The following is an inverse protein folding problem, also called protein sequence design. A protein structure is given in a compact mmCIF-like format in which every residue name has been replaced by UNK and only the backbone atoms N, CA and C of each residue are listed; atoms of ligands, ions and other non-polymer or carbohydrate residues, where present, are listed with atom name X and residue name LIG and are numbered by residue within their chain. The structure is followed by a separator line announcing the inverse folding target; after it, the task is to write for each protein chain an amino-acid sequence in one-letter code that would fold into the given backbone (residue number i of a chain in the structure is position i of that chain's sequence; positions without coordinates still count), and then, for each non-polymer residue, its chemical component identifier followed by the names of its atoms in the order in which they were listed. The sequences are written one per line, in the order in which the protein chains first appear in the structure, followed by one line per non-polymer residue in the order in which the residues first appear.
data_IF_350484989395
#
_entry.id   IF_350484989395
#
_cell.length_a   1.000
_cell.length_b   1.000
_cell.length_c   1.000
_cell.angle_alpha   90.00
_cell.angle_beta   90.00
_cell.angle_gamma   90.00
#
_symmetry.space_group_name_H-M   'P 1'
#
loop_
_entity.id
_entity.type
_entity.pdbx_description
1 polymer ?
#
# COMPACT_ATOMS: atom_id res chain seq x y z
N UNK A 1 8.98 9.60 -12.24
CA UNK A 1 8.99 8.29 -12.23
C UNK A 1 9.35 7.95 -13.41
N UNK A 2 10.23 7.30 -13.86
CA UNK A 2 10.94 6.63 -14.74
C UNK A 2 10.45 5.34 -14.69
N UNK A 3 9.27 5.05 -15.97
CA UNK A 3 9.31 3.56 -16.21
C UNK A 3 10.28 2.86 -15.95
N UNK A 4 10.87 2.15 -14.99
CA UNK A 4 11.62 0.86 -15.13
C UNK A 4 11.70 -0.02 -16.35
N UNK A 5 12.72 0.07 -17.20
CA UNK A 5 12.72 -1.15 -18.11
C UNK A 5 12.65 -2.11 -17.56
N UNK A 6 11.57 -3.50 -17.49
CA UNK A 6 11.47 -4.28 -17.07
C UNK A 6 12.96 -5.28 -16.95
N UNK A 7 13.04 -5.09 -15.91
CA UNK A 7 14.09 -6.25 -15.27
C UNK A 7 14.67 -7.45 -15.30
N UNK A 8 13.54 -8.14 -16.03
CA UNK A 8 13.56 -9.27 -16.97
C UNK A 8 14.65 -9.38 -17.94
N UNK A 9 14.71 -8.16 -18.87
CA UNK A 9 15.00 -8.45 -20.02
C UNK A 9 16.59 -8.87 -19.86
N UNK A 10 16.77 -10.29 -20.86
CA UNK A 10 18.40 -10.34 -20.68
C UNK A 10 18.07 -11.73 -19.73
N UNK A 11 17.35 -12.14 -18.65
CA UNK A 11 17.32 -13.04 -17.86
C UNK A 11 17.43 -14.03 -18.91
N UNK A 12 18.41 -15.32 -18.15
CA UNK A 12 18.51 -16.76 -18.77
C UNK A 12 17.25 -17.94 -18.14
N UNK A 13 15.91 -17.87 -18.28
CA UNK A 13 15.20 -18.35 -17.20
C UNK A 13 13.99 -18.76 -18.00
N UNK A 14 13.68 -20.05 -17.81
CA UNK A 14 12.46 -21.33 -18.47
C UNK A 14 11.38 -20.33 -18.48
N UNK A 15 11.14 -19.68 -17.61
CA UNK A 15 9.89 -18.86 -17.14
C UNK A 15 9.83 -17.70 -16.46
N UNK A 16 9.17 -16.73 -16.46
CA UNK A 16 9.15 -15.27 -16.14
C UNK A 16 8.14 -15.19 -15.81
N UNK A 17 7.33 -14.78 -14.34
CA UNK A 17 6.23 -14.34 -14.47
C UNK A 17 6.68 -13.06 -13.51
N UNK A 18 5.22 -12.05 -13.57
CA UNK A 18 5.40 -11.07 -12.21
C UNK A 18 3.68 -11.65 -11.17
N UNK A 19 4.21 -10.98 -10.01
CA UNK A 19 3.36 -11.55 -8.83
C UNK A 19 3.24 -9.86 -8.26
N UNK A 20 1.61 -9.67 -8.36
CA UNK A 20 1.05 -8.34 -8.13
C UNK A 20 2.09 -6.73 -8.71
N UNK A 21 2.48 -6.98 -9.60
CA UNK A 21 3.31 -5.74 -10.18
C UNK A 21 2.00 -4.70 -9.79
N UNK A 22 2.78 -3.57 -10.12
CA UNK A 22 1.88 -2.22 -10.21
C UNK A 22 2.45 -1.30 -11.74
N UNK A 23 1.71 -0.56 -12.08
CA UNK A 23 2.03 0.55 -12.88
C UNK A 23 1.69 1.74 -12.46
N UNK A 24 1.13 1.90 -10.93
CA UNK A 24 0.70 2.75 -10.42
C UNK A 24 0.31 4.23 -10.97
N UNK A 25 0.68 5.30 -11.39
CA UNK A 25 -0.15 5.94 -11.98
C UNK A 25 0.05 6.12 -13.83
N UNK A 26 0.56 4.67 -13.97
CA UNK A 26 0.77 4.99 -15.67
C UNK A 26 0.37 4.52 -16.47
N UNK A 27 -0.53 4.87 -17.55
CA UNK A 27 -1.69 4.83 -18.19
C UNK A 27 -0.87 4.29 -19.76
N UNK A 28 -1.56 3.63 -20.69
CA UNK A 28 -1.32 3.19 -21.87
C UNK A 28 -1.02 4.38 -22.84
N UNK A 29 -2.24 5.54 -22.38
CA UNK A 29 -1.90 7.04 -22.80
C UNK A 29 -0.72 7.53 -22.30
N UNK A 30 -0.53 7.77 -21.26
CA UNK A 30 0.74 8.43 -20.73
C UNK A 30 2.30 7.35 -21.48
N UNK A 31 2.01 5.86 -21.33
CA UNK A 31 3.17 5.44 -22.33
C UNK A 31 3.20 5.43 -23.79
N UNK A 32 2.26 5.75 -24.55
CA UNK A 32 2.24 6.28 -25.71
C UNK A 32 2.37 8.06 -25.94
N UNK A 33 2.17 8.85 -25.14
CA UNK A 33 2.89 10.23 -24.85
C UNK A 33 4.72 10.58 -24.83
N UNK A 34 5.07 8.88 -24.04
CA UNK A 34 6.52 9.29 -24.04
C UNK A 34 7.21 8.24 -25.31
N UNK A 35 6.24 7.69 -26.24
CA UNK A 35 6.56 7.00 -26.60
C UNK A 35 7.41 5.58 -26.23
N UNK A 36 6.82 4.68 -25.31
CA UNK A 36 7.28 3.83 -24.76
C UNK A 36 5.97 2.76 -24.61
N UNK A 37 4.69 2.62 -25.27
CA UNK A 37 3.82 1.91 -25.36
C UNK A 37 4.35 0.58 -26.17
N UNK A 38 4.79 0.81 -27.53
CA UNK A 38 5.26 -0.49 -28.20
C UNK A 38 6.41 -1.78 -27.47
N UNK A 39 7.15 -0.90 -26.87
CA UNK A 39 8.35 -1.58 -26.38
C UNK A 39 8.24 -2.20 -24.78
N UNK A 40 6.88 -1.54 -23.87
CA UNK A 40 6.07 -2.23 -23.03
C UNK A 40 5.15 -3.43 -23.13
N UNK A 41 4.64 -3.22 -24.95
CA UNK A 41 3.76 -4.05 -25.00
C UNK A 41 4.51 -5.55 -25.48
N UNK A 42 5.80 -5.10 -26.23
CA UNK A 42 6.65 -6.14 -26.50
C UNK A 42 6.78 -7.27 -25.38
N UNK A 43 7.63 -6.01 -24.21
CA UNK A 43 8.17 -6.84 -23.22
C UNK A 43 7.09 -7.69 -22.02
N UNK A 44 5.99 -7.13 -22.73
CA UNK A 44 4.78 -8.17 -21.40
C UNK A 44 4.62 -8.70 -22.16
N UNK A 45 4.69 -9.38 -23.41
CA UNK A 45 4.28 -10.48 -24.25
C UNK A 45 5.17 -12.04 -23.75
N UNK A 46 6.64 -11.30 -23.48
CA UNK A 46 7.37 -12.22 -22.94
C UNK A 46 7.10 -12.79 -21.72
N UNK A 47 6.10 -12.65 -20.79
CA UNK A 47 5.84 -12.84 -19.72
C UNK A 47 4.94 -13.85 -19.75
N UNK A 48 5.30 -15.50 -19.10
CA UNK A 48 4.44 -16.61 -18.74
C UNK A 48 3.40 -16.44 -18.46
N UNK A 49 3.79 -15.66 -17.00
CA UNK A 49 1.76 -15.32 -16.62
C UNK A 49 2.30 -13.99 -15.78
N UNK A 50 0.86 -13.44 -16.02
CA UNK A 50 0.99 -11.66 -15.38
C UNK A 50 -0.06 -11.78 -14.44
N UNK A 51 0.84 -11.00 -12.64
CA UNK A 51 -0.26 -10.48 -12.14
C UNK A 51 0.36 -9.39 -11.59
N UNK A 52 -1.28 -8.49 -11.07
CA UNK A 52 -1.01 -7.72 -10.90
C UNK A 52 -1.72 -7.01 -9.59
N UNK A 53 -1.61 -6.07 -8.63
CA UNK A 53 -2.21 -5.79 -7.40
C UNK A 53 -3.68 -4.15 -7.59
N UNK A 54 -3.47 -4.16 -8.41
CA UNK A 54 -4.48 -3.23 -8.55
C UNK A 54 -5.15 -2.72 -10.35
N UNK A 55 -6.12 -1.93 -10.04
CA UNK A 55 -7.19 -1.84 -10.88
C UNK A 55 -7.00 -1.31 -12.22
N UNK A 56 -5.95 -0.52 -12.08
CA UNK A 56 -5.08 0.78 -13.18
C UNK A 56 -4.11 -0.06 -14.29
N UNK A 57 -3.40 -0.99 -13.24
CA UNK A 57 -2.56 -2.35 -14.21
C UNK A 57 -3.17 -3.15 -14.88
N UNK A 58 -4.51 -3.54 -14.13
CA UNK A 58 -4.99 -4.71 -15.23
C UNK A 58 -5.53 -3.81 -16.45
N UNK A 59 -5.93 -2.65 -16.46
CA UNK A 59 -6.17 -2.30 -17.03
C UNK A 59 -5.26 -2.15 -18.39
N UNK A 60 -4.26 -1.73 -18.00
CA UNK A 60 -2.61 -1.50 -18.99
C UNK A 60 -2.15 -2.39 -19.23
N UNK A 61 -2.42 -3.99 -18.68
CA UNK A 61 -1.97 -5.31 -19.53
C UNK A 61 -2.63 -5.47 -20.79
N UNK A 62 -4.43 -5.34 -20.01
CA UNK A 62 -5.06 -5.72 -21.27
C UNK A 62 -5.48 -4.82 -22.52
N UNK A 63 -5.28 -3.93 -22.51
CA UNK A 63 -4.92 -2.61 -23.43
C UNK A 63 -3.42 -2.95 -24.44
N UNK A 64 -2.92 -3.23 -23.54
CA UNK A 64 -1.04 -3.53 -24.75
C UNK A 64 -1.46 -5.24 -24.78
N UNK A 65 -2.10 -6.21 -24.23
CA UNK A 65 -1.26 -7.48 -24.33
C UNK A 65 -2.51 -8.18 -24.81
N UNK A 66 -3.96 -7.57 -25.10
CA UNK A 66 -5.28 -8.53 -25.01
C UNK A 66 -5.35 -9.36 -23.81
N UNK A 67 -4.49 -9.91 -22.82
CA UNK A 67 -4.70 -11.00 -22.13
C UNK A 67 -5.21 -9.96 -20.88
N UNK A 68 -6.08 -11.14 -20.05
CA UNK A 68 -6.52 -10.13 -18.60
C UNK A 68 -5.72 -10.84 -17.71
N UNK A 69 -4.64 -9.99 -16.93
CA UNK A 69 -3.84 -10.74 -15.91
C UNK A 69 -4.64 -10.99 -14.51
N UNK A 70 -4.15 -11.78 -13.41
CA UNK A 70 -4.45 -12.10 -12.70
C UNK A 70 -4.50 -10.72 -11.39
N UNK A 71 -5.57 -11.02 -10.52
CA UNK A 71 -5.49 -9.48 -9.32
C UNK A 71 -5.21 -10.22 -8.31
N UNK A 72 -4.07 -10.07 -7.26
CA UNK A 72 -3.22 -10.24 -6.21
C UNK A 72 -3.47 -9.39 -5.01
N UNK A 73 -3.23 -9.52 -4.19
CA UNK A 73 -2.44 -8.63 -3.08
C UNK A 73 -1.36 -8.57 -2.46
N UNK A 74 -0.84 -7.71 -2.18
CA UNK A 74 0.51 -7.18 -2.15
C UNK A 74 0.94 -8.24 -0.97
N UNK A 75 2.46 -8.60 -1.46
CA UNK A 75 2.88 -9.90 -0.92
C UNK A 75 3.43 -9.70 0.75
N UNK A 76 3.09 -8.15 1.37
CA UNK A 76 3.04 -7.76 2.59
C UNK A 76 1.82 -8.53 3.24
N UNK A 77 1.10 -9.11 2.68
CA UNK A 77 -0.09 -9.07 3.43
C UNK A 77 -0.42 -10.95 3.60
N UNK A 78 0.16 -11.23 2.50
CA UNK A 78 0.40 -13.16 2.98
C UNK A 78 1.35 -13.72 3.92
N UNK A 79 2.28 -12.64 3.86
CA UNK A 79 3.95 -13.35 4.96
C UNK A 79 3.18 -12.60 6.08
N UNK A 80 3.98 -14.29 7.52
CA UNK A 80 3.41 -14.07 8.66
C UNK A 80 5.30 -13.19 9.05
N UNK A 81 5.06 -11.97 9.48
CA UNK A 81 6.27 -11.95 10.24
C UNK A 81 6.33 -11.61 11.67
N UNK A 82 5.32 -12.85 12.01
CA UNK A 82 5.67 -12.23 13.23
C UNK A 82 7.21 -12.72 14.35
N UNK A 83 7.13 -13.60 13.70
CA UNK A 83 8.94 -14.19 14.25
C UNK A 83 9.85 -13.33 13.94
N UNK A 84 10.17 -12.55 13.04
CA UNK A 84 11.08 -10.94 13.03
C UNK A 84 10.74 -9.84 13.31
N UNK A 85 9.58 -9.60 14.14
CA UNK A 85 8.72 -8.88 14.75
C UNK A 85 9.64 -8.70 15.94
N UNK A 86 10.57 -7.39 16.89
CA UNK A 86 11.05 -7.47 17.75
C UNK A 86 10.24 -7.32 18.86
N UNK A 87 10.06 -8.00 20.13
CA UNK A 87 9.20 -8.36 21.09
C UNK A 87 8.99 -6.63 21.81
N UNK A 88 9.72 -5.77 21.82
CA UNK A 88 10.03 -4.55 22.63
C UNK A 88 9.50 -3.55 22.38
N UNK A 89 8.57 -3.49 21.56
CA UNK A 89 7.57 -2.62 20.82
C UNK A 89 5.76 -2.64 21.40
N UNK A 90 5.90 -3.32 22.15
CA UNK A 90 4.35 -3.06 22.85
C UNK A 90 3.80 -2.20 23.53
N UNK A 91 3.31 -1.13 22.69
CA UNK A 91 3.55 0.73 23.04
C UNK A 91 2.15 0.86 22.61
N UNK A 92 1.05 1.18 23.08
CA UNK A 92 -0.58 1.13 22.38
C UNK A 92 -0.48 2.44 22.82
N UNK A 93 0.39 3.59 22.29
CA UNK A 93 0.33 4.79 23.54
C UNK A 93 0.80 6.17 22.54
N UNK A 94 0.56 5.67 20.92
CA UNK A 94 0.81 6.21 19.96
C UNK A 94 -0.03 6.75 18.53
N UNK A 95 0.22 7.72 17.68
CA UNK A 95 -0.14 8.07 16.20
C UNK A 95 0.65 7.84 15.53
N UNK A 96 0.82 6.55 14.51
CA UNK A 96 1.83 6.51 13.29
C UNK A 96 1.46 7.57 12.12
N UNK A 97 2.42 8.94 11.93
CA UNK A 97 2.48 9.59 10.62
C UNK A 97 3.41 8.72 9.43
N UNK A 98 2.62 8.19 8.83
CA UNK A 98 3.81 7.70 7.58
C UNK A 98 3.27 8.13 6.00
N UNK A 99 4.21 9.39 6.08
CA UNK A 99 3.94 9.90 4.77
C UNK A 99 5.31 10.16 4.20
N UNK A 100 5.20 10.79 2.83
CA UNK A 100 6.88 11.22 2.40
C UNK A 100 6.79 12.47 2.39
N UNK A 101 8.17 13.23 2.57
CA UNK A 101 8.39 14.72 2.55
C UNK A 101 7.91 15.42 1.63
N UNK A 102 7.18 16.76 2.13
CA UNK A 102 6.58 17.52 0.88
C UNK A 102 4.89 17.22 0.69
N UNK A 103 4.51 16.11 1.56
CA UNK A 103 3.02 15.87 1.26
C UNK A 103 1.94 16.37 1.86
N UNK A 104 2.45 16.22 3.45
CA UNK A 104 1.24 16.39 4.39
C UNK A 104 2.11 18.04 4.85
N UNK A 105 1.31 19.48 3.98
CA UNK A 105 1.78 20.52 4.08
C UNK A 105 1.09 21.65 4.89
N UNK A 106 -0.30 21.28 4.31
CA UNK A 106 -1.64 22.32 4.43
C UNK A 106 -1.73 21.79 6.14
N UNK A 107 -1.50 23.32 6.71
CA UNK A 107 -2.09 23.80 7.95
C UNK A 107 -3.58 23.24 8.29
N UNK A 108 -4.31 22.75 7.37
CA UNK A 108 -5.71 22.14 8.17
C UNK A 108 -5.00 20.57 7.99
N UNK A 109 -4.48 19.98 7.41
CA UNK A 109 -4.27 18.55 7.57
C UNK A 109 -3.37 18.55 8.90
N UNK A 110 -2.51 19.46 9.27
CA UNK A 110 -1.27 19.57 9.95
C UNK A 110 -2.28 19.37 11.53
N UNK A 111 -3.55 20.76 11.72
CA UNK A 111 -3.87 20.91 12.67
C UNK A 111 -5.18 19.98 13.30
N UNK A 112 -5.41 18.86 12.41
CA UNK A 112 -6.17 18.11 12.84
C UNK A 112 -5.77 17.03 12.96
N UNK A 113 -4.82 16.94 12.23
CA UNK A 113 -3.92 15.32 12.95
C UNK A 113 -3.30 15.95 14.21
N UNK A 114 -3.25 17.12 14.89
CA UNK A 114 -2.73 17.45 15.69
C UNK A 114 -3.56 17.55 17.38
N UNK A 115 -4.64 17.80 16.29
CA UNK A 115 -6.09 17.74 17.50
C UNK A 115 -6.19 16.66 17.69
N UNK A 116 -6.72 16.00 16.58
CA UNK A 116 -7.02 14.33 17.28
C UNK A 116 -6.08 13.43 18.16
N UNK A 117 -4.82 13.58 18.02
CA UNK A 117 -3.52 13.29 18.52
C UNK A 117 -3.84 13.82 20.16
N UNK A 118 -3.92 14.76 20.25
CA UNK A 118 -3.99 15.88 21.66
C UNK A 118 -5.55 15.21 22.24
N UNK A 119 -6.33 14.83 21.22
CA UNK A 119 -7.74 14.74 21.76
C UNK A 119 -7.51 13.19 22.61
N UNK A 120 -6.67 12.31 22.36
CA UNK A 120 -6.83 11.05 22.61
C UNK A 120 -5.81 11.20 23.38
N UNK A 121 -4.92 11.89 23.62
CA UNK A 121 -3.55 12.13 24.39
C UNK A 121 -1.89 11.36 24.06
N UNK A 122 -2.54 10.61 22.85
CA UNK A 122 -1.28 10.23 22.18
C UNK A 122 -0.45 10.88 21.70
N UNK A 123 1.12 10.42 21.32
CA UNK A 123 2.26 11.16 20.95
C UNK A 123 2.13 10.83 19.11
N UNK A 124 2.06 11.61 18.73
CA UNK A 124 2.57 11.82 16.88
C UNK A 124 3.86 11.00 16.96
N UNK A 125 4.68 10.02 16.21
CA UNK A 125 5.23 9.32 16.01
C UNK A 125 5.44 9.78 14.05
N UNK A 126 6.09 10.11 13.56
CA UNK A 126 6.88 10.05 12.01
C UNK A 126 7.71 8.90 11.96
N UNK A 127 7.99 7.97 11.24
CA UNK A 127 8.89 7.28 10.69
C UNK A 127 9.58 7.80 9.43
N UNK A 128 10.86 7.28 9.19
CA UNK A 128 12.14 7.84 8.24
C UNK A 128 12.30 8.98 7.94
N UNK A 129 11.03 10.15 8.72
CA UNK A 129 11.52 11.54 7.96
C UNK A 129 11.07 12.39 8.83
N UNK A 130 11.44 13.05 9.29
CA UNK A 130 11.35 14.43 10.43
C UNK A 130 10.32 15.35 9.52
N UNK A 131 9.25 15.70 10.89
CA UNK A 131 8.22 16.09 10.54
C UNK A 131 7.93 17.53 11.77
N UNK A 132 8.48 18.42 11.62
CA UNK A 132 8.58 19.50 13.17
C UNK A 132 7.61 19.25 14.12
N UNK A 133 6.08 18.97 13.40
CA UNK A 133 4.96 19.30 14.27
C UNK A 133 4.50 17.60 14.86
N UNK A 134 5.16 16.76 14.15
CA UNK A 134 5.14 15.69 15.26
C UNK A 134 6.31 15.89 16.46
N UNK A 135 5.56 14.73 17.78
CA UNK A 135 6.53 14.91 18.43
C UNK A 135 7.66 14.03 18.68
N UNK A 136 7.82 12.88 17.87
CA UNK A 136 8.63 11.86 17.76
C UNK A 136 9.20 11.94 16.10
N UNK A 137 10.53 11.75 16.10
CA UNK A 137 10.89 10.92 14.77
C UNK A 137 11.37 9.64 15.06
N UNK A 138 11.78 8.46 14.07
CA UNK A 138 12.17 6.70 14.51
C UNK A 138 12.99 6.86 13.07
N UNK A 139 13.87 6.20 12.83
CA UNK A 139 14.41 5.77 11.97
C UNK A 139 14.63 4.29 12.50
N UNK A 140 13.57 3.14 12.36
CA UNK A 140 13.35 1.68 12.53
C UNK A 140 14.15 0.93 11.64
N UNK A 141 15.26 0.40 11.43
CA UNK A 141 15.26 -0.53 10.63
C UNK A 141 13.71 -1.35 10.50
N UNK A 142 14.25 -2.08 8.78
CA UNK A 142 12.61 -2.91 8.04
C UNK A 142 11.82 -3.54 9.11
N UNK A 143 12.01 -4.35 9.91
CA UNK A 143 11.34 -5.52 10.84
C UNK A 143 10.68 -4.24 11.87
N UNK A 144 11.27 -3.21 12.48
CA UNK A 144 11.42 -2.47 13.64
C UNK A 144 10.30 -1.50 13.04
N UNK A 145 9.59 -1.30 11.59
CA UNK A 145 8.93 -0.71 11.25
C UNK A 145 7.73 -1.12 11.23
N UNK A 146 7.70 -2.77 11.06
CA UNK A 146 6.36 -3.42 11.08
C UNK A 146 6.13 -3.70 12.78
N UNK A 147 7.09 -3.17 13.94
CA UNK A 147 7.03 -3.38 15.12
C UNK A 147 6.13 -2.18 15.78
N UNK A 148 6.71 -0.97 14.98
CA UNK A 148 5.98 0.40 14.85
C UNK A 148 4.67 0.03 15.28
N UNK A 149 4.36 -0.23 13.56
CA UNK A 149 3.21 -0.46 13.06
C UNK A 149 1.86 -1.40 13.98
N UNK A 150 2.83 -2.29 14.47
CA UNK A 150 1.90 -3.58 15.30
C UNK A 150 1.39 -2.71 16.51
N UNK A 151 2.41 -2.10 17.07
CA UNK A 151 2.36 -1.12 18.30
C UNK A 151 1.48 -0.22 18.28
N UNK A 152 1.10 0.80 17.39
CA UNK A 152 -0.05 1.74 17.38
C UNK A 152 -1.06 1.35 17.74
N UNK A 153 -1.80 2.99 18.12
CA UNK A 153 -3.53 2.79 18.68
C UNK A 153 -3.63 3.77 17.24
N UNK A 154 -3.47 4.61 16.81
CA UNK A 154 -3.95 5.10 15.16
C UNK A 154 -2.96 4.90 14.30
N UNK A 155 -3.24 5.00 12.93
CA UNK A 155 -2.43 5.19 11.55
C UNK A 155 -2.90 6.16 10.52
N UNK A 156 -2.16 7.21 11.08
CA UNK A 156 -2.15 8.40 9.63
C UNK A 156 -1.42 8.06 8.66
N UNK A 157 -2.02 7.68 7.13
CA UNK A 157 -1.10 7.67 6.44
C UNK A 157 -1.39 8.23 4.79
N UNK A 158 -0.58 8.41 3.34
CA UNK A 158 -0.96 8.94 2.21
C UNK A 158 -0.43 7.61 1.71
N UNK A 159 0.40 6.67 1.94
CA UNK A 159 1.16 5.97 1.06
C UNK A 159 0.15 4.39 1.03
N UNK A 160 0.63 3.58 -0.02
CA UNK A 160 0.48 2.41 -0.09
C UNK A 160 0.77 1.82 1.28
N UNK A 161 2.32 1.27 1.36
CA UNK A 161 2.52 0.81 2.18
C UNK A 161 1.90 0.59 3.53
N UNK A 162 1.65 2.44 3.61
CA UNK A 162 1.21 2.87 5.38
C UNK A 162 -0.39 2.40 5.11
N UNK A 163 -0.91 2.37 4.70
CA UNK A 163 -2.34 1.45 4.14
C UNK A 163 -2.44 -0.30 4.36
N UNK A 164 -1.08 -0.82 4.09
CA UNK A 164 -1.05 -2.08 3.79
C UNK A 164 -0.15 -2.65 5.47
N UNK A 165 0.46 -2.04 5.70
CA UNK A 165 0.59 -2.44 7.34
C UNK A 165 -0.68 -2.29 8.39
N UNK A 166 -1.29 -1.43 8.18
CA UNK A 166 -2.57 -0.76 8.77
C UNK A 166 -3.60 -1.95 8.79
N UNK A 167 -3.67 -2.18 7.60
CA UNK A 167 -4.37 -3.56 7.31
C UNK A 167 -3.60 -5.22 7.88
N UNK A 168 -2.82 -4.83 7.61
CA UNK A 168 -2.27 -6.22 8.34
C UNK A 168 -2.38 -6.99 9.63
N UNK A 169 -2.34 -5.27 10.43
CA UNK A 169 -2.02 -5.48 11.89
C UNK A 169 -3.15 -4.84 12.28
N UNK A 170 -4.58 -5.24 11.98
CA UNK A 170 -5.44 -4.45 12.28
C UNK A 170 -5.28 -3.37 13.04
N UNK A 171 -5.47 -2.26 12.35
CA UNK A 171 -5.13 -1.00 13.11
C UNK A 171 -6.33 -0.50 12.52
N UNK A 172 -6.62 0.62 13.51
CA UNK A 172 -7.38 2.00 13.05
C UNK A 172 -6.83 3.06 12.66
N UNK A 173 -7.14 3.16 11.53
CA UNK A 173 -6.47 3.80 10.29
C UNK A 173 -7.43 4.75 9.12
N UNK A 174 -6.62 5.97 9.10
CA UNK A 174 -7.40 6.85 7.73
C UNK A 174 -5.66 6.83 6.77
N UNK A 175 -6.75 6.78 5.46
CA UNK A 175 -5.80 7.12 4.40
C UNK A 175 -6.23 8.44 3.55
N UNK A 176 -5.08 9.65 3.68
CA UNK A 176 -5.33 10.84 2.50
C UNK A 176 -5.10 10.29 1.22
N UNK A 177 -5.81 10.10 0.47
CA UNK A 177 -5.54 9.98 -1.14
C UNK A 177 -5.11 10.96 -1.87
N UNK A 178 -4.40 11.20 -2.29
CA UNK A 178 -3.52 12.49 -3.63
C UNK A 178 -3.81 11.78 -4.82
N UNK A 179 -3.98 12.43 -5.93
CA UNK A 179 -3.89 12.34 -7.37
C UNK A 179 -2.76 11.49 -7.81
N UNK A 180 -1.65 11.55 -6.99
CA UNK A 180 -0.83 10.44 -8.03
C UNK A 180 -0.75 9.44 -7.63
N UNK A 181 -1.60 9.18 -6.45
CA UNK A 181 -1.49 7.25 -6.00
C UNK A 181 -3.08 7.23 -5.51
N UNK A 182 -3.93 8.08 -6.15
CA UNK A 182 -5.10 7.42 -5.93
C UNK A 182 -5.57 6.02 -6.50
N UNK A 183 -5.56 5.57 -7.69
CA UNK A 183 -5.52 4.50 -8.29
C UNK A 183 -5.30 3.39 -7.33
N UNK A 184 -3.68 3.13 -6.94
CA UNK A 184 -3.93 1.94 -6.28
C UNK A 184 -4.39 1.69 -4.57
N UNK A 185 -4.11 3.15 -4.17
CA UNK A 185 -5.04 3.13 -2.70
C UNK A 185 -6.45 3.18 -3.48
N UNK A 186 -7.32 3.52 -3.61
CA UNK A 186 -8.51 3.42 -3.91
C UNK A 186 -8.74 1.44 -4.28
N UNK A 187 -8.24 1.21 -5.12
CA UNK A 187 -7.92 -0.11 -5.53
C UNK A 187 -7.57 -1.11 -4.06
N UNK A 188 -6.94 -0.80 -3.61
CA UNK A 188 -6.61 -1.36 -2.63
C UNK A 188 -7.44 -1.33 -1.65
N UNK A 189 -8.29 -0.11 -0.62
CA UNK A 189 -9.35 0.21 0.21
C UNK A 189 -10.53 -0.79 -0.34
N UNK A 190 -11.20 -0.85 -2.13
CA UNK A 190 -11.70 -1.41 -2.03
C UNK A 190 -11.75 -2.61 -1.66
N UNK A 191 -10.50 -3.37 -2.17
CA UNK A 191 -10.18 -4.93 -2.28
C UNK A 191 -11.11 -5.63 -0.76
N UNK A 192 -10.51 -4.69 -0.07
CA UNK A 192 -10.61 -5.15 1.40
C UNK A 192 -12.16 -4.52 2.30
N UNK A 193 -12.93 -4.05 1.28
CA UNK A 193 -14.20 -2.77 2.09
C UNK A 193 -14.04 -1.91 2.94
N UNK A 194 -12.63 -1.29 3.12
CA UNK A 194 -12.14 -0.46 3.64
C UNK A 194 -12.69 0.99 2.84
N UNK A 195 -13.36 1.19 2.03
CA UNK A 195 -13.17 2.53 1.17
C UNK A 195 -13.79 3.70 2.00
N UNK A 196 -14.13 3.14 3.16
CA UNK A 196 -14.84 4.28 4.40
C UNK A 196 -13.50 4.66 5.49
N UNK A 197 -12.04 4.24 5.16
CA UNK A 197 -11.06 5.27 5.76
C UNK A 197 -10.31 5.58 5.27
N UNK A 198 -10.75 6.29 4.14
CA UNK A 198 -10.45 7.68 2.88
C UNK A 198 -10.70 9.02 3.15
N UNK A 199 -9.74 9.35 3.43
CA UNK A 199 -10.56 10.93 3.78
C UNK A 199 -9.98 11.91 2.55
N UNK A 200 -11.51 12.31 2.56
CA UNK A 200 -11.95 13.30 1.45
C UNK A 200 -11.98 14.83 2.04
N UNK A 201 -12.28 14.57 3.22
CA UNK A 201 -12.37 16.06 3.96
C UNK A 201 -11.58 15.87 5.39
N UNK A 202 -10.74 16.48 6.12
CA UNK A 202 -10.07 16.72 7.25
C UNK A 202 -11.09 16.65 8.34
N UNK A 203 -12.00 17.52 8.54
CA UNK A 203 -13.24 17.40 9.32
C UNK A 203 -13.91 16.32 9.45
N UNK A 204 -13.78 15.14 8.88
CA UNK A 204 -14.28 13.52 9.12
C UNK A 204 -13.02 12.71 9.73
N UNK A 205 -11.94 12.80 9.21
CA UNK A 205 -10.48 12.12 9.77
C UNK A 205 -10.88 11.51 11.17
N UNK A 206 -11.35 12.84 11.98
CA UNK A 206 -11.26 12.13 13.50
C UNK A 206 -12.52 10.66 13.39
N UNK A 207 -14.05 10.98 13.10
CA UNK A 207 -14.45 9.89 13.00
C UNK A 207 -14.09 8.76 12.15
N UNK A 208 -13.39 9.26 11.14
CA UNK A 208 -12.86 7.96 10.63
C UNK A 208 -12.28 6.89 11.31
N UNK A 209 -11.15 7.64 11.82
CA UNK A 209 -10.60 6.92 13.07
C UNK A 209 -11.28 6.16 14.12
N UNK A 210 -12.31 6.55 14.63
CA UNK A 210 -13.07 6.30 15.70
C UNK A 210 -13.61 5.36 15.23
N UNK A 211 -14.65 5.19 14.39
CA UNK A 211 -15.28 4.38 13.62
C UNK A 211 -13.97 2.83 13.51
N UNK A 212 -15.02 2.03 14.28
CA UNK A 212 -14.30 0.36 14.22
C UNK A 212 -14.45 -0.20 13.25
N UNK A 213 -13.22 -0.71 12.89
CA UNK A 213 -13.07 -1.48 11.54
C UNK A 213 -13.48 -3.06 11.81
N UNK A 214 -14.20 -3.62 10.75
CA UNK A 214 -14.62 -4.95 11.14
C UNK A 214 -13.66 -6.10 10.51
N UNK A 215 -12.34 -6.11 11.64
CA UNK A 215 -11.16 -7.00 11.07
C UNK A 215 -11.46 -8.52 11.39
N UNK A 216 -12.53 -9.02 11.23
CA UNK A 216 -12.84 -10.07 11.10
C UNK A 216 -13.39 -10.85 10.13
N UNK A 217 -14.13 -9.40 9.16
CA UNK A 217 -14.55 -9.79 7.57
C UNK A 217 -13.06 -9.00 6.93
N UNK A 218 -12.50 -8.38 7.40
CA UNK A 218 -11.50 -8.71 6.41
C UNK A 218 -10.18 -9.37 6.58
N UNK A 219 -9.85 -9.68 7.63
CA UNK A 219 -8.76 -10.75 7.69
C UNK A 219 -9.78 -12.02 7.12
N UNK A 220 -10.99 -11.98 7.15
CA UNK A 220 -11.17 -13.54 5.74
C UNK A 220 -10.93 -13.24 4.43
N UNK A 221 -11.14 -12.06 4.28
CA UNK A 221 -10.64 -11.35 2.35
C UNK A 221 -9.21 -11.85 2.71
N UNK A 222 -8.12 -11.53 3.41
CA UNK A 222 -6.92 -11.42 3.28
C UNK A 222 -6.70 -13.38 3.27
N UNK A 223 -7.09 -14.16 4.36
CA UNK A 223 -6.84 -15.54 3.67
C UNK A 223 -6.81 -16.06 2.55
N UNK A 224 -8.98 -15.19 1.82
CA UNK A 224 -8.75 -16.13 0.53
C UNK A 224 -8.30 -15.49 -0.17
N UNK A 225 -7.23 -14.44 -0.52
CA UNK A 225 -6.89 -13.65 -1.26
C UNK A 225 -5.48 -14.46 -1.14
N UNK A 226 -4.75 -14.16 0.43
CA UNK A 226 -3.58 -15.03 0.40
C UNK A 226 -3.84 -16.59 -0.31
N UNK A 227 -4.91 -17.36 -0.10
CA UNK A 227 -4.76 -19.16 -1.03
C UNK A 227 -4.74 -18.85 -2.06
N UNK A 228 -5.79 -17.87 -2.68
CA UNK A 228 -5.38 -17.47 -4.42
C UNK A 228 -4.17 -17.29 -4.80
N UNK A 229 -3.29 -16.31 -4.61
CA UNK A 229 -2.04 -15.95 -4.32
C UNK A 229 -0.99 -17.26 -4.34
N UNK A 230 -1.01 -17.99 -3.09
CA UNK A 230 -0.22 -19.46 -3.18
C UNK A 230 -0.31 -20.21 -4.47
N UNK A 231 -1.94 -20.38 -4.74
CA UNK A 231 -2.25 -21.10 -6.31
C UNK A 231 -1.91 -20.67 -7.20
N UNK A 232 -1.56 -19.24 -7.57
CA UNK A 232 -0.93 -18.88 -8.70
C UNK A 232 0.59 -18.63 -8.60
N UNK A 233 1.43 -18.71 -7.50
CA UNK A 233 2.56 -18.70 -7.67
C UNK A 233 3.08 -20.29 -7.74
N UNK A 234 2.26 -21.27 -6.85
CA UNK A 234 2.42 -22.85 -7.31
C UNK A 234 2.52 -22.94 -8.50
N UNK A 235 1.37 -22.85 -9.02
CA UNK A 235 0.72 -23.65 -10.46
C UNK A 235 2.21 -22.36 -11.83
N UNK A 236 2.81 -21.68 -11.20
CA UNK A 236 3.48 -20.88 -12.28
C UNK A 236 5.11 -20.47 -12.17
N UNK A 237 5.53 -21.61 -11.24
CA UNK A 237 6.89 -21.71 -10.29
C UNK A 237 7.95 -22.51 -11.02
N UNK A 238 6.60 -23.74 -11.33
CA UNK A 238 6.86 -25.20 -11.46
C UNK A 238 7.37 -24.92 -13.23
#
# INVERSE_FOLDING_TARGET
QTCALPIWKGLNASRIITYAASFGATTTDKLQLVGKKEIVSSLLHDLDAISVRDENSMKVIEELTGKTPWLHVDPVLMFDYNQFIPDKFNRNEYIIVYTYPGRITDKKEISSIRNFAKSKELKLISIGHYFSWCDEVVIPTPFEVLAYFRGASYIITDTFHGSVFSIKFNKEFCTIVRDMNSNKLVSLLKQFKLENRIVTDMNKMQKILETPIDYAGVNKIIMEETKRSITYLTQNIR
#
